data_IF_258544624901
#
_entry.id   IF_258544624901
#
_cell.length_a   1.000
_cell.length_b   1.000
_cell.length_c   1.000
_cell.angle_alpha   90.00
_cell.angle_beta   90.00
_cell.angle_gamma   90.00
#
_symmetry.space_group_name_H-M   'P 1'
#
loop_
_entity.id
_entity.type
_entity.pdbx_description
1 polymer ?
#
# COMPACT_ATOMS: atom_id res chain seq x y z
N UNK A 1 -10.12 4.45 -17.56
CA UNK A 1 -9.65 5.08 -16.04
C UNK A 1 -9.33 4.04 -15.57
N UNK A 2 -7.64 4.43 -15.32
CA UNK A 2 -7.18 3.47 -14.13
C UNK A 2 -7.06 4.17 -13.16
N UNK A 3 -8.42 3.96 -12.29
CA UNK A 3 -8.25 3.51 -10.47
C UNK A 3 -6.54 3.47 -10.36
N UNK A 4 -5.11 4.29 -9.54
CA UNK A 4 -4.24 4.34 -8.90
C UNK A 4 -4.92 3.20 -7.70
N UNK A 5 -3.97 2.07 -7.15
CA UNK A 5 -4.03 1.69 -6.02
C UNK A 5 -3.67 2.72 -5.15
N UNK A 6 -4.63 3.13 -4.04
CA UNK A 6 -4.78 4.00 -3.23
C UNK A 6 -4.96 3.25 -1.75
N UNK A 7 -3.98 2.41 -1.11
CA UNK A 7 -3.73 2.33 0.07
C UNK A 7 -2.78 3.45 0.38
N UNK A 8 -2.60 4.55 0.33
CA UNK A 8 -2.60 5.97 0.53
C UNK A 8 -2.87 6.39 1.49
N UNK A 9 -1.92 6.19 2.65
CA UNK A 9 -1.69 6.48 3.92
C UNK A 9 -1.94 8.24 4.34
N UNK A 10 -1.50 8.65 2.99
CA UNK A 10 -2.02 10.08 2.68
C UNK A 10 -3.62 10.84 2.67
N UNK A 11 -4.50 9.90 2.77
CA UNK A 11 -6.01 9.85 2.97
C UNK A 11 -6.16 10.91 4.04
N UNK A 12 -5.40 10.37 5.27
CA UNK A 12 -5.83 11.07 6.95
C UNK A 12 -4.61 12.53 6.66
N UNK A 13 -5.73 13.78 6.15
CA UNK A 13 -4.80 14.94 5.84
C UNK A 13 -4.76 15.18 7.51
N UNK A 14 -4.04 14.93 8.66
CA UNK A 14 -3.81 15.61 9.36
C UNK A 14 -2.57 16.88 9.42
N UNK A 15 -3.17 17.73 9.93
CA UNK A 15 -2.26 19.09 9.23
C UNK A 15 -0.72 18.69 9.83
N UNK A 16 0.14 18.21 9.07
CA UNK A 16 1.01 17.85 9.44
C UNK A 16 2.60 19.35 10.32
N UNK A 17 3.29 19.23 11.09
CA UNK A 17 3.98 20.15 11.49
C UNK A 17 4.58 20.54 10.10
N UNK A 18 5.07 21.41 9.57
CA UNK A 18 5.82 22.44 8.84
C UNK A 18 7.38 21.90 9.37
N UNK A 19 8.22 20.74 8.86
CA UNK A 19 9.65 20.46 9.18
C UNK A 19 10.47 21.62 8.57
N UNK A 20 10.36 23.07 8.83
CA UNK A 20 11.40 23.92 8.73
C UNK A 20 12.34 22.81 9.17
N UNK A 21 12.79 22.73 7.98
CA UNK A 21 14.49 22.65 7.71
C UNK A 21 15.38 23.67 7.90
N UNK A 22 15.91 24.08 9.24
CA UNK A 22 17.36 24.61 9.56
C UNK A 22 18.35 23.85 8.64
N UNK A 23 19.03 24.53 7.59
CA UNK A 23 19.60 24.01 6.69
C UNK A 23 21.13 24.32 6.90
N UNK A 24 21.22 22.21 7.88
CA UNK A 24 22.78 21.93 8.22
C UNK A 24 22.69 20.91 7.42
N UNK A 25 23.27 20.45 6.56
CA UNK A 25 23.83 19.36 5.63
C UNK A 25 24.38 18.09 5.85
N UNK A 26 23.34 17.41 5.16
CA UNK A 26 23.92 16.03 4.95
C UNK A 26 23.23 15.78 3.00
N UNK A 27 24.16 16.65 1.97
CA UNK A 27 23.43 16.03 1.06
C UNK A 27 24.18 14.72 0.37
N UNK A 28 23.63 13.41 0.96
CA UNK A 28 23.92 12.30 -0.04
C UNK A 28 22.91 11.44 -0.09
N UNK A 29 21.78 11.25 0.68
CA UNK A 29 20.53 9.94 1.15
C UNK A 29 19.66 10.12 0.22
N UNK A 30 19.10 11.20 -0.22
CA UNK A 30 17.58 11.43 -1.07
C UNK A 30 17.62 10.64 -2.45
N UNK A 31 18.85 11.30 -2.97
CA UNK A 31 19.03 10.50 -4.39
C UNK A 31 18.96 8.97 -4.84
N UNK A 32 19.83 8.08 -3.88
CA UNK A 32 19.53 7.14 -4.09
C UNK A 32 18.14 6.28 -3.69
N UNK A 33 17.22 7.27 -2.97
CA UNK A 33 16.01 6.52 -2.58
C UNK A 33 14.92 6.90 -3.04
N UNK A 34 14.95 7.66 -4.26
CA UNK A 34 14.17 8.15 -5.50
C UNK A 34 14.28 7.19 -6.59
N UNK A 35 15.76 6.88 -6.91
CA UNK A 35 15.89 5.87 -7.86
C UNK A 35 15.47 4.12 -7.49
N UNK A 36 15.36 3.82 -6.70
CA UNK A 36 14.56 2.90 -5.96
C UNK A 36 13.50 2.90 -6.12
N UNK A 37 12.55 3.94 -5.53
CA UNK A 37 11.17 4.14 -5.74
C UNK A 37 10.28 4.26 -7.12
N UNK A 38 11.48 4.89 -8.07
CA UNK A 38 11.06 5.05 -9.63
C UNK A 38 11.13 3.59 -10.16
N UNK A 39 12.31 2.69 -9.90
CA UNK A 39 12.60 1.00 -10.62
C UNK A 39 11.42 0.48 -9.92
N UNK A 40 11.04 0.20 -8.63
CA UNK A 40 9.76 -0.54 -8.31
C UNK A 40 8.37 0.03 -9.02
N UNK A 41 7.99 1.33 -8.85
CA UNK A 41 7.09 1.55 -9.99
C UNK A 41 7.40 0.90 -11.82
N UNK A 42 8.32 1.23 -12.02
CA UNK A 42 8.47 0.48 -12.96
C UNK A 42 8.51 -1.06 -13.02
N UNK A 43 9.17 -2.03 -11.93
CA UNK A 43 8.68 -3.22 -11.94
C UNK A 43 7.41 -3.33 -11.89
N UNK A 44 6.60 -2.58 -11.52
CA UNK A 44 5.04 -2.58 -10.79
C UNK A 44 4.05 -2.62 -12.19
N UNK A 45 4.78 -1.60 -13.21
CA UNK A 45 4.03 -1.19 -14.21
C UNK A 45 4.10 -1.78 -15.46
N UNK A 46 5.51 -3.09 -15.27
CA UNK A 46 5.64 -4.23 -16.40
C UNK A 46 4.66 -5.37 -16.22
N UNK A 47 5.18 -5.48 -14.66
CA UNK A 47 4.18 -6.58 -14.14
C UNK A 47 2.81 -6.78 -14.18
N UNK A 48 2.06 -5.62 -14.07
CA UNK A 48 0.91 -5.46 -14.43
C UNK A 48 0.27 -5.06 -15.94
N UNK A 49 1.28 -4.92 -16.88
CA UNK A 49 1.23 -4.80 -18.62
C UNK A 49 1.23 -6.61 -18.72
N UNK A 50 2.36 -7.24 -18.10
CA UNK A 50 2.41 -9.00 -18.61
C UNK A 50 1.39 -9.54 -18.03
N UNK A 51 0.72 -9.27 -17.18
CA UNK A 51 -0.35 -10.11 -16.52
C UNK A 51 -1.48 -9.71 -17.12
N UNK A 52 -1.56 -8.92 -17.46
CA UNK A 52 -2.78 -8.23 -18.97
C UNK A 52 -2.41 -8.85 -19.92
N UNK A 53 -1.52 -8.99 -20.52
CA UNK A 53 -1.23 -10.10 -21.60
C UNK A 53 -1.26 -11.32 -21.61
N UNK A 54 -1.02 -11.52 -20.52
CA UNK A 54 -1.36 -13.66 -20.26
C UNK A 54 -2.83 -13.71 -20.24
N UNK A 55 -3.58 -12.94 -19.17
CA UNK A 55 -5.23 -12.79 -19.14
C UNK A 55 -5.66 -12.62 -20.93
N UNK A 56 -5.37 -11.70 -21.34
CA UNK A 56 -5.57 -11.52 -22.95
C UNK A 56 -5.65 -12.81 -23.44
N UNK A 57 -4.26 -13.19 -23.65
CA UNK A 57 -3.57 -14.89 -24.53
C UNK A 57 -4.62 -15.28 -24.45
N UNK A 58 -5.13 -16.07 -23.24
CA UNK A 58 -6.39 -16.96 -22.68
C UNK A 58 -7.14 -16.73 -22.83
N UNK A 59 -8.34 -15.38 -23.39
CA UNK A 59 -9.51 -14.78 -23.71
C UNK A 59 -10.24 -14.79 -22.04
N UNK A 60 -9.61 -13.96 -21.19
CA UNK A 60 -9.90 -14.00 -19.98
C UNK A 60 -9.97 -12.33 -20.07
N UNK A 61 -10.52 -11.06 -19.72
CA UNK A 61 -10.54 -10.00 -19.53
C UNK A 61 -9.77 -9.41 -18.43
N UNK A 62 -8.94 -8.64 -18.61
CA UNK A 62 -8.27 -8.42 -17.56
C UNK A 62 -8.98 -7.34 -16.99
N UNK A 63 -9.14 -6.53 -17.05
CA UNK A 63 -9.92 -5.69 -16.07
C UNK A 63 -10.79 -5.85 -14.88
N UNK A 64 -11.70 -7.05 -15.01
CA UNK A 64 -12.24 -7.43 -14.20
C UNK A 64 -11.75 -8.26 -13.30
N UNK A 65 -10.80 -8.77 -13.79
CA UNK A 65 -9.66 -9.47 -12.92
C UNK A 65 -9.06 -8.64 -11.73
N UNK A 66 -8.31 -8.18 -13.09
CA UNK A 66 -7.32 -7.29 -11.85
C UNK A 66 -7.70 -6.23 -10.83
N UNK A 67 -9.18 -5.68 -11.22
CA UNK A 67 -10.35 -4.80 -10.09
C UNK A 67 -10.82 -5.97 -8.67
N UNK A 68 -10.72 -6.96 -9.57
CA UNK A 68 -11.08 -7.93 -8.01
C UNK A 68 -9.64 -8.39 -7.58
N UNK A 69 -8.91 -8.58 -8.00
CA UNK A 69 -7.86 -9.19 -7.47
C UNK A 69 -7.23 -7.41 -6.19
N UNK A 70 -7.00 -6.50 -7.08
CA UNK A 70 -7.06 -4.87 -6.67
C UNK A 70 -7.89 -5.16 -4.90
N UNK A 71 -9.21 -4.91 -5.40
CA UNK A 71 -10.73 -5.06 -3.86
C UNK A 71 -10.20 -5.89 -2.71
N UNK A 72 -9.46 -7.02 -3.42
CA UNK A 72 -9.13 -8.25 -2.53
C UNK A 72 -7.61 -7.96 -1.61
N UNK A 73 -6.54 -7.37 -2.80
CA UNK A 73 -5.32 -7.00 -1.98
C UNK A 73 -5.89 -5.74 -1.03
N UNK A 74 -6.38 -4.85 -1.41
CA UNK A 74 -6.37 -3.56 -0.93
C UNK A 74 -7.26 -3.19 0.75
N UNK A 75 -8.57 -4.47 0.49
CA UNK A 75 -9.16 -4.87 2.33
C UNK A 75 -7.85 -5.67 3.05
N UNK A 76 -7.47 -6.69 2.32
CA UNK A 76 -6.97 -7.14 3.15
C UNK A 76 -5.89 -6.40 3.83
N UNK A 77 -4.89 -6.13 3.01
CA UNK A 77 -3.73 -5.10 3.96
C UNK A 77 -4.19 -3.56 3.83
N UNK A 78 -5.09 -3.15 3.55
CA UNK A 78 -5.67 -2.10 4.49
C UNK A 78 -6.11 -2.37 6.11
N UNK A 79 -6.24 -3.59 6.35
CA UNK A 79 -6.43 -3.76 7.74
C UNK A 79 -5.24 -3.49 8.40
N UNK A 80 -4.19 -4.60 7.82
CA UNK A 80 -2.57 -4.73 8.51
C UNK A 80 -2.04 -3.40 8.56
N UNK A 81 -1.60 -2.86 7.02
CA UNK A 81 -1.44 -1.65 7.23
C UNK A 81 -1.55 -0.47 8.10
N UNK A 82 -3.05 -0.17 8.43
CA UNK A 82 -2.97 0.58 9.54
C UNK A 82 -3.10 -0.07 10.17
N UNK A 83 -2.98 -1.01 11.15
CA UNK A 83 -2.86 -1.47 12.13
C UNK A 83 -1.39 -1.33 12.82
N UNK A 84 -0.28 -1.68 11.78
CA UNK A 84 0.89 -1.70 11.73
C UNK A 84 1.41 -0.25 12.00
N UNK A 85 0.41 0.58 11.53
CA UNK A 85 1.08 2.45 11.41
C UNK A 85 0.28 2.60 12.89
N UNK A 86 -0.64 2.16 13.18
CA UNK A 86 -1.05 2.66 14.61
C UNK A 86 -0.36 2.15 15.83
N UNK A 87 0.26 1.02 15.63
CA UNK A 87 1.01 0.26 16.96
C UNK A 87 2.49 0.83 16.79
N UNK A 88 3.25 1.21 15.37
CA UNK A 88 4.55 2.18 15.31
C UNK A 88 3.87 3.23 16.01
N UNK A 89 3.36 4.21 15.20
CA UNK A 89 2.64 5.37 16.25
C UNK A 89 2.60 5.06 18.22
N UNK A 90 2.04 4.23 17.99
CA UNK A 90 2.18 3.96 19.96
C UNK A 90 3.45 3.92 20.44
N UNK A 91 4.51 2.87 19.63
CA UNK A 91 6.00 2.63 20.12
C UNK A 91 7.03 3.63 19.83
N UNK A 92 6.69 4.56 18.97
CA UNK A 92 7.44 5.80 18.59
C UNK A 92 7.05 7.27 18.42
N UNK A 93 6.12 7.03 19.34
CA UNK A 93 5.62 8.64 19.58
C UNK A 93 6.76 9.67 20.60
N UNK A 94 7.22 8.47 21.43
CA UNK A 94 8.49 9.24 22.38
C UNK A 94 9.73 8.94 22.15
N UNK A 95 10.37 8.41 21.12
CA UNK A 95 11.51 7.87 20.45
C UNK A 95 11.95 9.36 19.68
N UNK A 96 11.06 10.26 19.14
CA UNK A 96 11.88 11.15 17.76
C UNK A 96 11.31 12.25 18.52
N UNK A 97 12.63 13.20 18.93
CA UNK A 97 12.71 14.90 19.08
C UNK A 97 11.92 15.45 18.20
N UNK A 98 11.80 14.83 16.84
CA UNK A 98 11.37 15.82 16.08
C UNK A 98 9.52 15.60 15.75
N UNK A 99 9.27 14.81 16.44
CA UNK A 99 7.36 14.60 16.49
C UNK A 99 6.64 15.37 17.80
N UNK A 100 8.03 15.44 19.00
CA UNK A 100 7.52 15.81 20.11
C UNK A 100 5.88 16.48 20.55
N UNK A 101 5.95 17.42 19.24
CA UNK A 101 4.90 18.60 19.74
C UNK A 101 3.62 17.73 18.85
N UNK A 102 3.93 17.04 18.05
CA UNK A 102 2.59 16.36 16.94
C UNK A 102 1.62 15.27 18.08
N UNK A 103 0.62 15.72 17.62
CA UNK A 103 -0.95 15.63 18.20
C UNK A 103 -1.33 14.00 17.20
N UNK A 104 -0.68 12.97 17.59
CA UNK A 104 -1.33 11.29 17.20
C UNK A 104 -2.73 11.33 17.30
N UNK A 105 -3.43 12.18 18.40
CA UNK A 105 -4.74 11.41 18.30
C UNK A 105 -5.53 11.30 17.14
N UNK A 106 -5.47 12.21 16.06
CA UNK A 106 -6.11 12.49 15.45
C UNK A 106 -6.27 11.63 14.44
N UNK A 107 -4.72 11.62 14.05
CA UNK A 107 -3.88 10.40 13.13
C UNK A 107 -4.24 8.88 13.19
N UNK A 108 -4.29 8.52 14.74
CA UNK A 108 -4.49 7.30 15.22
C UNK A 108 -6.41 6.95 15.02
N UNK A 109 -7.34 8.05 15.29
CA UNK A 109 -8.20 8.08 15.01
C UNK A 109 -8.55 7.72 13.37
N UNK A 110 -7.86 8.78 12.71
CA UNK A 110 -8.09 8.52 11.34
C UNK A 110 -7.58 6.78 10.93
N UNK A 111 -6.54 6.60 11.04
CA UNK A 111 -6.30 5.18 10.86
C UNK A 111 -7.32 4.12 11.35
N UNK A 112 -7.30 4.08 12.29
CA UNK A 112 -8.74 3.31 13.31
C UNK A 112 -10.49 3.30 12.34
N UNK A 113 -10.70 4.65 11.48
CA UNK A 113 -11.49 4.55 10.57
C UNK A 113 -11.09 3.65 9.82
N UNK A 114 -10.15 4.05 9.04
CA UNK A 114 -9.53 3.57 7.50
C UNK A 114 -9.94 1.94 7.41
N UNK A 115 -9.03 1.58 8.98
CA UNK A 115 -8.64 -0.03 9.55
C UNK A 115 -10.17 -0.56 9.62
N UNK A 116 -11.08 -0.34 10.19
CA UNK A 116 -12.52 -0.51 10.09
C UNK A 116 -13.31 -0.37 9.13
N UNK A 117 -12.79 0.77 8.31
CA UNK A 117 -13.53 0.43 6.53
C UNK A 117 -13.21 -1.09 5.74
N UNK A 118 -11.94 -0.71 5.74
CA UNK A 118 -11.65 -1.79 5.05
C UNK A 118 -11.49 -3.55 5.73
N UNK A 119 -11.90 -3.80 6.86
CA UNK A 119 -12.53 -4.76 8.08
C UNK A 119 -13.90 -4.59 7.33
N UNK A 120 -14.85 -3.62 7.17
CA UNK A 120 -16.10 -3.95 6.79
C UNK A 120 -16.02 -4.58 5.26
N UNK A 121 -15.03 -4.08 4.46
CA UNK A 121 -14.98 -4.67 2.99
C UNK A 121 -14.44 -5.52 3.00
N UNK A 122 -13.31 -6.40 4.09
CA UNK A 122 -12.89 -7.57 4.10
C UNK A 122 -13.73 -9.13 4.01
N UNK A 123 -14.88 -8.11 5.46
CA UNK A 123 -15.91 -9.13 5.80
C UNK A 123 -16.81 -9.69 4.98
N UNK A 124 -17.27 -8.36 4.51
CA UNK A 124 -18.78 -8.23 3.30
C UNK A 124 -18.20 -9.11 2.11
N UNK A 125 -16.90 -9.68 1.75
CA UNK A 125 -16.41 -10.13 0.61
C UNK A 125 -16.84 -11.68 1.16
N UNK A 126 -17.75 -12.07 -0.05
CA UNK A 126 -18.29 -13.15 -0.30
C UNK A 126 -16.98 -13.92 -1.39
N UNK A 127 -15.38 -14.06 -1.07
CA UNK A 127 -14.50 -14.48 -1.46
C UNK A 127 -14.43 -15.54 -3.24
N UNK A 128 -15.67 -15.92 -3.57
CA UNK A 128 -15.84 -16.65 -4.60
C UNK A 128 -16.60 -15.89 -5.64
N UNK A 129 -17.44 -14.60 -5.26
CA UNK A 129 -18.45 -14.13 -6.08
C UNK A 129 -17.71 -13.10 -7.69
N UNK A 130 -16.51 -12.67 -7.52
CA UNK A 130 -15.65 -12.08 -8.20
C UNK A 130 -15.65 -12.92 -9.43
N UNK A 131 -15.14 -14.20 -9.27
CA UNK A 131 -14.83 -15.32 -10.33
C UNK A 131 -16.27 -16.36 -10.56
N UNK A 132 -16.80 -16.41 -9.77
CA UNK A 132 -18.00 -16.97 -9.80
C UNK A 132 -18.92 -16.95 -10.94
N UNK A 133 -18.56 -16.18 -12.36
CA UNK A 133 -19.47 -16.37 -13.46
C UNK A 133 -18.12 -16.51 -14.54
N UNK A 134 -16.91 -17.19 -13.89
CA UNK A 134 -16.30 -17.63 -15.04
C UNK A 134 -15.99 -19.04 -15.51
N UNK A 135 -15.88 -19.41 -16.71
CA UNK A 135 -15.79 -20.36 -17.06
C UNK A 135 -14.14 -20.85 -16.09
N UNK A 136 -14.34 -22.61 -16.27
CA UNK A 136 -13.56 -23.38 -15.48
C UNK A 136 -12.27 -23.80 -15.94
N UNK A 137 -12.40 -23.57 -17.10
CA UNK A 137 -10.94 -23.00 -18.24
C UNK A 137 -9.88 -22.01 -17.57
N UNK A 138 -10.44 -20.80 -17.27
CA UNK A 138 -10.16 -19.47 -16.67
C UNK A 138 -9.38 -19.68 -15.31
N UNK A 139 -9.97 -20.62 -14.32
CA UNK A 139 -9.58 -20.78 -13.35
C UNK A 139 -8.33 -21.07 -13.10
N UNK A 140 -7.65 -21.58 -13.72
CA UNK A 140 -5.72 -22.51 -13.95
C UNK A 140 -4.77 -20.74 -14.70
N UNK A 141 -5.79 -20.36 -15.10
CA UNK A 141 -4.99 -18.51 -15.43
C UNK A 141 -4.69 -17.59 -14.19
N UNK A 142 -5.83 -17.97 -14.12
CA UNK A 142 -6.43 -16.71 -12.84
C UNK A 142 -5.40 -17.43 -11.42
N UNK A 143 -5.68 -18.61 -11.12
CA UNK A 143 -4.33 -18.95 -10.09
C UNK A 143 -3.03 -18.53 -10.14
N UNK A 144 -2.39 -18.89 -11.29
CA UNK A 144 -0.87 -18.22 -11.98
C UNK A 144 -0.95 -17.39 -11.79
N UNK A 145 -1.95 -16.12 -12.09
CA UNK A 145 -1.41 -15.04 -12.29
C UNK A 145 -1.69 -13.95 -10.65
N UNK A 146 -2.66 -14.79 -10.06
CA UNK A 146 -2.63 -14.37 -8.91
C UNK A 146 -1.33 -14.16 -7.54
N UNK A 147 -0.76 -15.42 -7.90
CA UNK A 147 0.90 -14.78 -6.65
C UNK A 147 1.52 -14.13 -7.64
N UNK A 148 1.79 -13.65 -8.81
CA UNK A 148 1.98 -11.96 -9.37
C UNK A 148 1.46 -11.36 -9.09
N UNK A 149 0.18 -11.06 -8.61
CA UNK A 149 -0.47 -10.07 -8.03
C UNK A 149 -0.29 -9.89 -6.80
N UNK A 150 -0.10 -10.82 -5.96
CA UNK A 150 0.43 -11.22 -4.11
C UNK A 150 1.93 -9.98 -4.39
N UNK A 151 2.90 -10.75 -5.04
CA UNK A 151 4.52 -10.28 -5.03
C UNK A 151 4.21 -8.42 -5.64
N UNK A 152 3.36 -8.33 -6.47
CA UNK A 152 3.21 -6.55 -6.87
C UNK A 152 2.68 -6.33 -5.91
N UNK A 153 1.80 -6.63 -5.20
CA UNK A 153 1.01 -6.20 -3.96
C UNK A 153 1.94 -5.87 -2.66
N UNK A 154 2.63 -7.02 -2.46
CA UNK A 154 3.42 -7.05 -1.17
C UNK A 154 4.80 -5.58 -1.27
N UNK A 155 4.98 -5.45 -2.67
CA UNK A 155 5.87 -4.36 -2.78
C UNK A 155 5.74 -2.94 -2.55
N UNK A 156 4.11 -3.05 -2.92
CA UNK A 156 2.98 -1.55 -2.09
C UNK A 156 3.01 -1.33 -0.79
N UNK A 157 3.20 -2.88 0.00
CA UNK A 157 2.88 -2.48 1.32
C UNK A 157 3.98 -2.01 1.71
N UNK A 158 5.08 -2.93 1.50
CA UNK A 158 6.42 -2.37 2.30
C UNK A 158 7.12 -1.12 1.79
N UNK A 159 6.61 -0.27 0.37
CA UNK A 159 7.02 0.68 0.47
C UNK A 159 5.87 2.31 0.91
N UNK A 160 4.71 1.61 1.52
CA UNK A 160 4.04 2.40 1.91
C UNK A 160 4.50 2.70 3.12
N UNK A 161 4.67 1.67 3.93
CA UNK A 161 5.19 1.87 5.34
C UNK A 161 7.12 2.68 4.98
N UNK A 162 7.10 2.22 4.26
CA UNK A 162 8.98 2.76 4.59
C UNK A 162 8.28 4.43 4.13
N UNK A 163 7.48 4.84 3.57
CA UNK A 163 7.31 6.44 2.98
C UNK A 163 6.77 6.95 4.75
N UNK A 164 5.88 6.04 5.40
CA UNK A 164 5.41 6.38 6.30
C UNK A 164 6.44 6.73 7.88
N UNK A 165 6.94 5.82 7.66
CA UNK A 165 8.52 5.65 8.43
C UNK A 165 9.36 6.96 8.35
N UNK A 166 9.34 7.32 7.30
CA UNK A 166 10.42 8.39 6.73
C UNK A 166 9.65 9.85 6.84
N UNK A 167 8.72 10.02 6.66
CA UNK A 167 7.52 10.81 7.42
C UNK A 167 7.63 11.91 8.64
N UNK A 168 7.73 10.76 9.67
CA UNK A 168 7.94 10.92 11.11
C UNK A 168 9.55 10.79 11.66
N UNK A 169 10.22 10.62 10.76
CA UNK A 169 11.86 10.68 10.79
C UNK A 169 12.05 9.28 12.24
N UNK A 170 11.18 8.47 11.49
CA UNK A 170 11.91 7.11 12.23
C UNK A 170 12.23 5.96 11.55
N UNK A 171 13.02 6.02 10.17
CA UNK A 171 12.95 5.12 9.50
C UNK A 171 14.68 4.96 9.83
N UNK A 172 15.32 5.43 10.77
CA UNK A 172 16.93 5.05 11.21
C UNK A 172 16.50 4.35 12.30
N UNK A 173 15.34 4.97 13.21
CA UNK A 173 15.21 3.50 14.61
C UNK A 173 15.51 2.63 14.80
N UNK A 174 15.37 1.64 13.76
CA UNK A 174 15.32 0.44 13.70
C UNK A 174 16.75 0.00 13.53
N UNK A 175 17.74 0.56 13.37
CA UNK A 175 19.33 -0.04 13.20
C UNK A 175 19.89 -0.39 14.33
#
# INVERSE_FOLDING_TARGET
>A
MTKSFSIHMAVCHSTSPEITTSDKGTHSNAKSSRIDMDNLKEIMRRNKAEISAELKNHGVQPDQIIECRRMFHESEQGVRTFSEAIATIHFNKFKSPLVTDYNFTELIDCFERQRKHHQMEADRRNGSMCYGNLPPQHIEVIQKVDKRFDDSYSIYYELSKYMFLIKFGWANIFH
#
